data_IF_340374627234
#
_entry.id   IF_340374627234
#
_cell.length_a   1.000
_cell.length_b   1.000
_cell.length_c   1.000
_cell.angle_alpha   90.00
_cell.angle_beta   90.00
_cell.angle_gamma   90.00
#
_symmetry.space_group_name_H-M   'P 1'
#
loop_
_entity.id
_entity.type
_entity.pdbx_description
1 polymer ?
#
# COMPACT_ATOMS: atom_id res chain seq x y z
N UNK A 1 -20.06 -16.94 -1.10
CA UNK A 1 -18.78 -16.00 -0.06
C UNK A 1 -19.14 -14.32 -0.02
N UNK A 2 -20.62 -13.88 0.06
CA UNK A 2 -20.76 -13.07 -0.05
C UNK A 2 -21.33 -12.26 1.39
N UNK A 3 -21.88 -13.52 1.84
CA UNK A 3 -22.75 -13.34 3.00
C UNK A 3 -22.20 -13.06 4.45
N UNK A 4 -20.79 -13.15 4.54
CA UNK A 4 -20.00 -12.91 5.62
C UNK A 4 -20.04 -11.63 5.83
N UNK A 5 -20.18 -10.66 5.33
CA UNK A 5 -19.70 -8.84 5.72
C UNK A 5 -20.95 -8.04 5.77
N UNK A 6 -22.04 -8.97 5.70
CA UNK A 6 -23.57 -8.28 5.82
C UNK A 6 -24.06 -8.70 7.01
N UNK A 7 -23.27 -9.35 8.38
CA UNK A 7 -23.55 -8.79 9.18
C UNK A 7 -23.07 -7.51 10.20
N UNK A 8 -24.02 -6.69 10.54
CA UNK A 8 -23.89 -5.61 11.26
C UNK A 8 -22.70 -6.31 12.63
N UNK A 9 -21.68 -6.16 12.53
CA UNK A 9 -20.57 -6.53 12.98
C UNK A 9 -21.26 -5.45 14.35
N UNK A 10 -20.75 -6.15 15.60
CA UNK A 10 -21.70 -5.04 16.62
C UNK A 10 -20.71 -3.81 16.46
N UNK A 11 -21.53 -3.07 16.24
CA UNK A 11 -20.55 -1.65 16.01
C UNK A 11 -20.14 -0.60 17.36
N UNK A 12 -18.91 -1.30 17.72
CA UNK A 12 -17.99 -0.27 18.90
C UNK A 12 -18.54 0.78 18.75
N UNK A 13 -19.01 1.97 20.01
CA UNK A 13 -19.55 3.12 19.48
C UNK A 13 -19.07 3.89 19.53
N UNK A 14 -19.17 4.61 17.96
CA UNK A 14 -18.25 5.42 17.46
C UNK A 14 -17.02 6.49 18.29
N UNK A 15 -17.85 6.66 19.30
CA UNK A 15 -16.44 7.41 20.30
C UNK A 15 -16.03 6.68 21.42
N UNK A 16 -16.09 5.06 20.96
CA UNK A 16 -15.73 4.55 22.05
C UNK A 16 -14.00 4.31 22.00
N UNK A 17 -13.33 3.93 23.18
CA UNK A 17 -11.63 3.85 23.47
C UNK A 17 -11.63 2.59 22.36
N UNK A 18 -12.65 1.89 22.23
CA UNK A 18 -11.63 0.73 21.14
C UNK A 18 -11.74 1.08 19.84
N UNK A 19 -12.97 1.83 19.23
CA UNK A 19 -13.20 2.17 17.80
C UNK A 19 -12.04 3.09 17.41
N UNK A 20 -11.23 4.27 18.41
CA UNK A 20 -10.17 5.10 18.41
C UNK A 20 -9.33 4.27 17.83
N UNK A 21 -9.01 3.31 19.00
CA UNK A 21 -8.04 2.38 18.66
C UNK A 21 -7.81 1.56 17.63
N UNK A 22 -8.82 1.38 17.20
CA UNK A 22 -8.74 0.60 15.75
C UNK A 22 -8.49 1.51 14.81
N UNK A 23 -9.65 2.93 14.34
CA UNK A 23 -8.92 3.46 13.47
C UNK A 23 -7.36 4.17 13.53
N UNK A 24 -7.15 4.65 14.54
CA UNK A 24 -5.50 4.99 14.79
C UNK A 24 -4.51 3.69 14.25
N UNK A 25 -5.20 2.57 14.63
CA UNK A 25 -4.19 1.38 14.20
C UNK A 25 -4.26 1.39 12.60
N UNK A 26 -5.70 1.24 11.88
CA UNK A 26 -5.76 1.38 10.56
C UNK A 26 -4.91 2.48 9.41
N UNK A 27 -5.13 3.40 10.39
CA UNK A 27 -4.44 4.97 9.48
C UNK A 27 -3.04 4.83 9.76
N UNK A 28 -2.21 4.13 10.83
CA UNK A 28 -0.57 3.59 11.14
C UNK A 28 -0.57 2.74 9.69
N UNK A 29 -1.42 1.60 9.60
CA UNK A 29 -1.09 0.65 8.36
C UNK A 29 -1.37 1.08 6.65
N UNK A 30 -2.06 2.27 6.71
CA UNK A 30 -2.48 2.64 5.24
C UNK A 30 -1.13 3.66 5.29
N UNK A 31 -0.40 4.69 6.02
CA UNK A 31 0.40 4.90 6.22
C UNK A 31 1.22 4.50 5.76
N UNK A 32 1.85 3.16 6.12
CA UNK A 32 2.96 2.42 6.03
C UNK A 32 2.96 2.00 4.69
N UNK A 33 1.93 1.37 4.10
CA UNK A 33 1.37 0.93 2.50
C UNK A 33 1.53 2.18 1.87
N UNK A 34 1.18 3.31 2.16
CA UNK A 34 1.61 4.64 1.00
C UNK A 34 3.04 4.88 0.79
N UNK A 35 3.64 4.75 2.08
CA UNK A 35 5.37 4.71 1.82
C UNK A 35 5.71 4.04 1.05
N UNK A 36 5.56 2.42 1.28
CA UNK A 36 5.63 1.01 0.79
C UNK A 36 5.35 1.56 -0.66
N UNK A 37 4.74 1.36 -1.34
CA UNK A 37 3.97 1.99 -2.46
C UNK A 37 4.65 3.03 -3.02
N UNK A 38 4.95 4.21 -2.45
CA UNK A 38 6.04 5.41 -2.88
C UNK A 38 7.53 4.94 -3.02
N UNK A 39 8.17 4.00 -2.54
CA UNK A 39 9.32 3.24 -2.60
C UNK A 39 9.39 2.57 -4.04
N UNK A 40 8.56 1.67 -3.99
CA UNK A 40 8.13 0.38 -5.32
C UNK A 40 8.15 0.81 -6.53
N UNK A 41 7.23 2.37 -6.72
CA UNK A 41 6.71 3.38 -7.70
C UNK A 41 8.07 3.79 -8.10
N UNK A 42 8.92 4.40 -7.42
CA UNK A 42 10.74 4.96 -7.74
C UNK A 42 11.41 3.95 -7.76
N UNK A 43 11.42 3.01 -7.43
CA UNK A 43 12.16 1.69 -7.76
C UNK A 43 12.01 1.30 -9.42
N UNK A 44 10.61 1.15 -9.37
CA UNK A 44 10.25 0.39 -10.57
C UNK A 44 10.67 1.40 -12.00
N UNK A 45 10.41 2.55 -11.68
CA UNK A 45 10.83 3.59 -12.59
C UNK A 45 12.64 3.68 -12.90
N UNK A 46 13.41 3.49 -12.05
CA UNK A 46 14.88 3.43 -12.10
C UNK A 46 15.20 1.57 -12.78
N UNK A 47 14.20 0.80 -12.90
CA UNK A 47 14.52 -0.38 -12.93
C UNK A 47 13.91 -0.36 -15.01
N UNK A 48 13.09 0.34 -14.31
CA UNK A 48 12.64 0.43 -16.21
C UNK A 48 13.58 1.54 -17.12
N UNK A 49 14.17 2.32 -16.39
CA UNK A 49 15.33 3.39 -17.52
C UNK A 49 16.55 2.20 -17.36
N UNK A 50 17.00 1.13 -16.28
CA UNK A 50 18.05 0.35 -16.78
C UNK A 50 17.58 -0.99 -17.09
N UNK A 51 16.52 -1.18 -17.36
CA UNK A 51 16.15 -2.32 -18.79
C UNK A 51 16.27 -1.54 -20.32
N UNK A 52 15.70 -0.38 -19.96
CA UNK A 52 15.99 0.48 -21.39
C UNK A 52 17.18 0.57 -21.89
N UNK A 53 18.44 1.31 -20.87
CA UNK A 53 19.68 1.06 -21.27
C UNK A 53 20.31 0.04 -21.86
N UNK A 54 19.86 -1.02 -20.70
CA UNK A 54 20.80 -2.63 -21.44
C UNK A 54 19.98 -2.98 -22.99
N UNK A 55 19.17 -2.17 -23.02
CA UNK A 55 18.24 -3.35 -24.11
C UNK A 55 18.53 -2.47 -25.24
N UNK A 56 19.22 -1.26 -24.93
CA UNK A 56 19.13 -0.44 -26.58
C UNK A 56 20.77 0.18 -25.76
N UNK A 57 21.64 0.40 -25.02
CA UNK A 57 23.44 -0.08 -25.28
C UNK A 57 23.43 -1.04 -26.61
N UNK A 58 24.42 -0.36 -27.48
CA UNK A 58 25.19 -1.19 -28.47
C UNK A 58 26.81 -1.09 -27.54
N UNK A 59 27.02 -2.78 -27.53
CA UNK A 59 28.42 -2.85 -26.89
C UNK A 59 29.30 -2.37 -27.90
N UNK A 60 30.24 -0.92 -27.30
CA UNK A 60 31.63 -1.05 -28.12
C UNK A 60 31.99 0.10 -29.32
N UNK A 61 30.70 1.55 -29.14
CA UNK A 61 30.98 2.34 -29.62
C UNK A 61 31.91 3.37 -28.82
#
# INVERSE_FOLDING_TARGET
MRKEFLKPKKMIHPNSRKSIAITKKAKKISNRQKAEMSCWIKQNSIGEKISWIRNNMIPGV
#
